data_IF_366833412735
#
_entry.id   IF_366833412735
#
_cell.length_a   1.000
_cell.length_b   1.000
_cell.length_c   1.000
_cell.angle_alpha   90.00
_cell.angle_beta   90.00
_cell.angle_gamma   90.00
#
_symmetry.space_group_name_H-M   'P 1'
#
loop_
_entity.id
_entity.type
_entity.pdbx_description
1 polymer ?
#
# COMPACT_ATOMS: atom_id res chain seq x y z
N UNK A 1 -17.93 -25.77 6.76
CA UNK A 1 -18.00 -26.38 4.79
C UNK A 1 -16.62 -27.11 5.14
N UNK A 2 -16.63 -27.82 4.45
CA UNK A 2 -15.36 -28.31 3.65
C UNK A 2 -15.04 -28.12 2.20
N UNK A 3 -14.30 -27.42 1.25
CA UNK A 3 -14.18 -27.45 0.11
C UNK A 3 -12.54 -27.08 -0.40
N UNK A 4 -12.47 -28.72 -0.65
CA UNK A 4 -11.39 -28.75 -1.86
C UNK A 4 -10.76 -28.17 -2.55
N UNK A 5 -12.05 -27.43 -3.19
CA UNK A 5 -11.54 -26.76 -4.42
C UNK A 5 -13.05 -25.66 -4.70
N UNK A 6 -13.08 -25.20 -5.58
CA UNK A 6 -14.05 -23.81 -5.74
C UNK A 6 -15.60 -24.21 -6.07
N UNK A 7 -15.45 -26.02 -6.74
CA UNK A 7 -16.57 -26.46 -7.03
C UNK A 7 -16.97 -27.18 -6.15
N UNK A 8 -16.53 -28.20 -5.49
CA UNK A 8 -17.23 -28.40 -4.85
C UNK A 8 -16.93 -28.23 -3.09
N UNK A 9 -18.38 -28.68 -2.13
CA UNK A 9 -18.27 -28.25 -0.91
C UNK A 9 -19.06 -29.33 -0.17
N UNK A 10 -18.65 -29.68 0.51
CA UNK A 10 -19.10 -30.63 1.69
C UNK A 10 -19.58 -29.73 2.83
N UNK A 11 -21.08 -29.60 3.73
CA UNK A 11 -21.50 -29.10 4.09
C UNK A 11 -21.67 -30.15 5.58
N UNK A 12 -21.25 -30.03 6.49
CA UNK A 12 -22.35 -31.17 8.05
C UNK A 12 -23.11 -30.16 8.89
N UNK A 13 -24.43 -29.96 9.34
CA UNK A 13 -24.56 -29.56 10.61
C UNK A 13 -25.45 -30.18 11.31
N UNK A 14 -25.10 -30.12 12.79
CA UNK A 14 -25.43 -30.97 13.65
C UNK A 14 -26.58 -29.80 14.48
N UNK A 15 -27.70 -30.18 14.37
CA UNK A 15 -28.63 -28.93 15.00
C UNK A 15 -29.39 -29.75 16.78
N UNK A 16 -29.58 -28.74 17.06
CA UNK A 16 -29.95 -29.49 18.57
C UNK A 16 -28.83 -30.77 18.99
N UNK A 17 -27.46 -30.08 19.39
CA UNK A 17 -26.75 -30.95 19.37
C UNK A 17 -27.04 -31.67 21.06
N UNK A 18 -27.70 -30.87 22.10
CA UNK A 18 -27.89 -30.88 22.84
C UNK A 18 -29.54 -30.39 22.93
N UNK A 19 -30.66 -31.25 22.78
CA UNK A 19 -32.09 -31.58 22.63
C UNK A 19 -32.57 -30.42 23.69
N UNK A 20 -33.09 -28.94 23.28
CA UNK A 20 -33.73 -28.12 23.75
C UNK A 20 -35.54 -28.48 23.96
N UNK A 21 -35.64 -28.74 25.65
CA UNK A 21 -36.94 -29.34 26.34
C UNK A 21 -37.80 -27.80 26.45
N UNK A 22 -38.65 -27.97 25.89
CA UNK A 22 -39.87 -26.22 25.41
C UNK A 22 -40.96 -26.64 26.73
N UNK A 23 -40.98 -26.07 27.68
CA UNK A 23 -42.47 -26.30 28.34
C UNK A 23 -43.80 -25.76 28.10
N UNK A 24 -44.82 -26.14 27.20
CA UNK A 24 -46.10 -25.04 26.78
C UNK A 24 -46.99 -25.72 27.39
N UNK A 25 -47.66 -24.50 28.97
CA UNK A 25 -48.37 -24.75 29.67
C UNK A 25 -48.11 -26.13 30.75
N UNK A 26 -48.41 -27.15 30.03
CA UNK A 26 -48.03 -28.66 31.04
C UNK A 26 -47.48 -29.79 30.25
N UNK A 27 -47.22 -29.99 28.81
CA UNK A 27 -46.40 -30.84 27.94
C UNK A 27 -45.04 -30.13 27.57
N UNK A 28 -43.85 -30.48 27.92
CA UNK A 28 -42.60 -30.89 27.47
C UNK A 28 -42.48 -31.13 26.29
N UNK A 29 -42.29 -29.94 25.12
CA UNK A 29 -42.01 -30.31 23.91
C UNK A 29 -40.14 -30.64 23.80
N UNK A 30 -39.87 -31.71 23.71
CA UNK A 30 -38.19 -31.94 23.07
C UNK A 30 -37.86 -31.48 21.62
N UNK A 31 -37.24 -30.73 21.12
CA UNK A 31 -36.58 -31.12 19.90
C UNK A 31 -35.48 -31.72 19.52
N UNK A 32 -35.98 -32.38 18.25
CA UNK A 32 -35.00 -34.10 17.94
C UNK A 32 -33.90 -32.96 17.77
N UNK A 33 -32.59 -33.86 17.78
CA UNK A 33 -31.56 -33.77 16.91
C UNK A 33 -31.40 -33.80 15.62
N UNK A 34 -30.71 -33.43 14.84
CA UNK A 34 -30.78 -32.99 13.59
C UNK A 34 -29.57 -32.90 12.74
N UNK A 35 -28.70 -34.15 11.83
CA UNK A 35 -27.70 -34.24 11.88
C UNK A 35 -28.24 -34.09 9.85
N UNK A 36 -27.32 -33.19 9.56
CA UNK A 36 -27.65 -32.67 8.34
C UNK A 36 -25.81 -33.05 7.58
N UNK A 37 -25.80 -33.73 6.33
CA UNK A 37 -24.93 -33.65 5.37
C UNK A 37 -25.15 -33.42 3.96
N UNK A 38 -24.51 -32.86 3.68
CA UNK A 38 -24.74 -31.58 2.00
C UNK A 38 -23.53 -31.35 1.46
N UNK A 39 -23.63 -32.39 0.59
CA UNK A 39 -22.53 -31.77 -0.87
C UNK A 39 -23.37 -31.29 -2.02
N UNK A 40 -22.49 -30.52 -2.33
CA UNK A 40 -22.98 -29.33 -3.22
C UNK A 40 -21.86 -29.08 -4.33
N UNK A 41 -22.02 -29.34 -5.56
CA UNK A 41 -21.04 -29.22 -7.11
C UNK A 41 -21.71 -27.93 -7.32
N UNK A 42 -20.73 -27.07 -7.91
CA UNK A 42 -21.02 -25.36 -8.58
C UNK A 42 -20.43 -25.59 -9.87
N UNK A 43 -21.42 -26.00 -11.11
CA UNK A 43 -20.91 -25.72 -12.03
C UNK A 43 -20.66 -24.42 -12.91
N UNK A 44 -19.55 -23.90 -13.11
CA UNK A 44 -19.52 -22.96 -13.93
C UNK A 44 -19.92 -22.67 -15.48
N UNK A 45 -21.01 -22.09 -16.38
CA UNK A 45 -21.25 -22.18 -17.84
C UNK A 45 -20.97 -20.98 -18.16
N UNK A 46 -20.82 -21.11 -19.41
CA UNK A 46 -21.02 -19.60 -20.33
C UNK A 46 -21.97 -18.52 -20.08
N UNK A 47 -21.55 -17.21 -20.84
CA UNK A 47 -22.15 -16.57 -20.51
C UNK A 47 -22.56 -15.94 -19.14
N UNK A 48 -21.50 -16.30 -18.07
CA UNK A 48 -21.84 -15.62 -16.38
C UNK A 48 -22.92 -16.12 -16.31
N UNK A 49 -23.68 -17.15 -16.30
CA UNK A 49 -24.42 -18.26 -15.77
C UNK A 49 -23.62 -18.95 -14.55
N UNK A 50 -24.02 -19.30 -13.68
CA UNK A 50 -23.77 -20.30 -12.52
C UNK A 50 -24.49 -21.10 -11.94
N UNK A 51 -24.52 -23.02 -12.20
CA UNK A 51 -25.04 -23.69 -11.27
C UNK A 51 -24.64 -24.72 -10.36
N UNK A 52 -25.75 -24.49 -8.97
CA UNK A 52 -25.76 -25.09 -8.19
C UNK A 52 -26.32 -26.52 -7.87
N UNK A 53 -25.95 -27.47 -8.06
CA UNK A 53 -26.71 -28.66 -7.50
C UNK A 53 -26.52 -28.75 -5.79
N UNK A 54 -27.52 -29.37 -5.06
CA UNK A 54 -27.05 -29.98 -3.68
C UNK A 54 -27.51 -30.72 -3.89
N UNK A 55 -27.14 -31.97 -2.79
CA UNK A 55 -27.92 -33.29 -2.52
C UNK A 55 -27.88 -32.71 -0.75
N UNK A 56 -29.22 -33.24 0.00
CA UNK A 56 -28.84 -33.12 0.95
C UNK A 56 -29.48 -34.17 1.92
N UNK A 57 -28.62 -35.11 2.75
CA UNK A 57 -29.54 -36.70 3.58
C UNK A 57 -29.45 -35.94 5.16
N UNK A 58 -30.63 -36.27 5.67
CA UNK A 58 -30.65 -35.63 7.04
C UNK A 58 -31.85 -36.49 7.55
N UNK A 59 -30.97 -36.55 9.02
CA UNK A 59 -31.44 -37.81 9.71
C UNK A 59 -31.86 -36.93 10.84
N UNK A 60 -33.03 -37.08 11.41
CA UNK A 60 -34.17 -36.68 12.73
C UNK A 60 -33.70 -37.72 13.48
N UNK A 61 -33.48 -37.26 15.29
CA UNK A 61 -33.50 -38.58 16.23
C UNK A 61 -34.76 -39.51 15.89
N UNK A 62 -35.78 -39.36 15.41
CA UNK A 62 -37.18 -40.07 15.25
C UNK A 62 -37.59 -40.30 14.10
N UNK A 63 -37.30 -40.06 12.78
CA UNK A 63 -37.52 -40.02 11.42
C UNK A 63 -36.76 -40.83 10.58
N UNK A 64 -37.33 -41.11 9.92
CA UNK A 64 -36.67 -41.85 8.91
C UNK A 64 -35.56 -40.75 7.96
N UNK A 65 -34.47 -41.33 7.28
CA UNK A 65 -33.56 -40.66 6.68
C UNK A 65 -34.69 -39.73 5.64
N UNK A 66 -33.75 -38.50 5.84
CA UNK A 66 -35.02 -37.49 4.73
C UNK A 66 -33.81 -37.25 3.43
N UNK A 67 -34.24 -37.56 2.53
CA UNK A 67 -32.81 -37.08 1.26
C UNK A 67 -34.22 -35.71 0.36
N UNK A 68 -33.23 -34.76 0.35
CA UNK A 68 -33.68 -33.47 -0.71
C UNK A 68 -32.44 -33.27 -1.57
N UNK A 69 -32.72 -32.94 -2.53
CA UNK A 69 -31.96 -31.94 -4.03
C UNK A 69 -32.64 -31.16 -4.39
N UNK A 70 -31.62 -30.44 -5.03
CA UNK A 70 -31.94 -28.81 -5.56
C UNK A 70 -30.73 -28.15 -6.66
N UNK A 71 -31.31 -27.64 -7.38
CA UNK A 71 -30.37 -26.89 -8.21
C UNK A 71 -30.60 -25.59 -8.36
N UNK A 72 -29.95 -24.44 -8.05
CA UNK A 72 -29.88 -23.29 -8.36
C UNK A 72 -29.16 -22.60 -9.44
N UNK A 73 -29.91 -22.04 -10.26
CA UNK A 73 -29.07 -21.20 -11.93
C UNK A 73 -29.01 -19.59 -11.36
N UNK A 74 -27.84 -19.25 -11.56
CA UNK A 74 -27.25 -17.84 -11.04
C UNK A 74 -26.78 -17.37 -12.48
N UNK A 75 -27.83 -16.39 -12.71
CA UNK A 75 -27.14 -15.28 -13.71
C UNK A 75 -26.63 -14.03 -13.21
N UNK A 76 -25.40 -14.14 -13.52
CA UNK A 76 -24.26 -12.58 -13.70
C UNK A 76 -24.37 -12.22 -11.84
N UNK A 77 -24.78 -12.84 -11.13
CA UNK A 77 -25.19 -12.94 -9.55
C UNK A 77 -26.48 -11.99 -9.15
N UNK A 78 -26.99 -11.51 -10.37
CA UNK A 78 -28.00 -10.78 -10.46
C UNK A 78 -29.31 -11.81 -10.47
N UNK A 79 -30.00 -12.60 -11.04
CA UNK A 79 -30.81 -13.42 -10.44
C UNK A 79 -30.80 -15.08 -10.43
N UNK A 80 -31.39 -15.01 -9.76
CA UNK A 80 -31.53 -16.63 -9.00
C UNK A 80 -32.71 -17.33 -9.47
N UNK A 81 -32.77 -18.68 -10.18
CA UNK A 81 -34.09 -19.64 -9.84
C UNK A 81 -33.30 -21.05 -9.68
N UNK A 82 -34.15 -21.65 -8.59
CA UNK A 82 -34.00 -22.47 -7.83
C UNK A 82 -35.54 -23.38 -8.11
N UNK A 83 -34.68 -24.46 -8.47
CA UNK A 83 -35.21 -26.01 -8.15
C UNK A 83 -35.14 -26.76 -7.17
N UNK A 84 -36.25 -27.76 -6.01
CA UNK A 84 -35.87 -27.89 -5.41
C UNK A 84 -36.49 -29.72 -4.84
N UNK A 85 -36.65 -30.77 -4.60
CA UNK A 85 -37.54 -31.79 -4.51
C UNK A 85 -37.18 -32.42 -2.46
N UNK A 86 -38.14 -32.28 -2.06
CA UNK A 86 -37.89 -33.01 -0.25
C UNK A 86 -38.93 -33.89 -0.20
N UNK A 87 -38.53 -34.66 0.43
CA UNK A 87 -39.90 -36.26 0.72
C UNK A 87 -41.12 -35.69 -0.58
N UNK A 88 -40.50 -35.87 -1.49
CA UNK A 88 -42.57 -35.60 -2.53
C UNK A 88 -42.53 -34.31 -3.13
N UNK A 89 -42.07 -33.55 -1.67
CA UNK A 89 -42.83 -31.80 -2.60
C UNK A 89 -41.51 -31.35 -3.06
N UNK A 90 -42.19 -30.54 -4.42
CA UNK A 90 -41.39 -30.20 -5.30
C UNK A 90 -41.27 -28.53 -4.75
N UNK A 91 -40.06 -27.76 -4.26
CA UNK A 91 -40.19 -26.23 -4.56
C UNK A 91 -39.79 -25.39 -5.80
N UNK A 92 -40.26 -24.19 -5.75
CA UNK A 92 -39.51 -23.27 -7.06
C UNK A 92 -38.76 -22.11 -6.29
N UNK A 93 -38.09 -21.30 -6.89
CA UNK A 93 -37.88 -20.22 -5.99
C UNK A 93 -37.14 -19.34 -7.13
N UNK A 94 -37.11 -17.52 -7.32
CA UNK A 94 -36.77 -16.76 -7.98
C UNK A 94 -36.09 -15.71 -7.24
N UNK A 95 -34.50 -15.39 -7.19
CA UNK A 95 -34.00 -14.71 -6.32
C UNK A 95 -33.37 -12.96 -7.24
N UNK A 96 -33.69 -11.90 -6.91
CA UNK A 96 -33.18 -10.98 -7.43
C UNK A 96 -31.73 -10.39 -6.67
N UNK A 97 -31.04 -9.87 -7.21
CA UNK A 97 -29.81 -9.32 -5.86
C UNK A 97 -28.96 -7.82 -6.32
N UNK A 98 -29.63 -6.98 -5.95
CA UNK A 98 -29.37 -5.55 -6.54
C UNK A 98 -28.26 -5.15 -5.33
N UNK A 99 -26.69 -5.15 -5.65
CA UNK A 99 -25.44 -4.92 -5.02
C UNK A 99 -25.99 -5.98 -3.40
N UNK A 100 -26.22 -5.07 -2.73
CA UNK A 100 -26.32 -5.23 -1.50
C UNK A 100 -27.26 -6.16 -0.96
N UNK A 101 -28.73 -5.60 -1.42
CA UNK A 101 -29.92 -6.15 -1.28
C UNK A 101 -30.19 -7.57 -1.88
N UNK A 102 -30.88 -8.57 -1.30
CA UNK A 102 -31.42 -9.32 -2.68
C UNK A 102 -32.86 -9.70 -1.75
N UNK A 103 -33.84 -10.17 -2.86
CA UNK A 103 -35.10 -10.29 -2.15
C UNK A 103 -35.54 -11.84 -3.29
N UNK A 104 -36.02 -12.81 -2.48
CA UNK A 104 -35.81 -14.18 -2.68
C UNK A 104 -37.63 -14.68 -2.79
N UNK A 105 -37.95 -14.78 -3.54
CA UNK A 105 -39.23 -15.86 -3.72
C UNK A 105 -39.16 -17.26 -3.83
N UNK A 106 -39.60 -18.01 -2.85
CA UNK A 106 -39.85 -19.29 -2.95
C UNK A 106 -41.62 -19.81 -2.55
N UNK A 107 -41.82 -20.87 -3.54
CA UNK A 107 -42.84 -21.67 -3.57
C UNK A 107 -42.57 -23.49 -3.39
N UNK A 108 -43.09 -23.74 -2.48
CA UNK A 108 -43.40 -25.46 -2.06
C UNK A 108 -44.67 -25.92 -2.08
N UNK A 109 -44.47 -26.75 -2.91
CA UNK A 109 -45.20 -27.69 -2.97
C UNK A 109 -46.02 -29.12 -2.03
N UNK A 110 -46.81 -28.66 -1.22
CA UNK A 110 -46.51 -30.12 -0.46
C UNK A 110 -48.48 -30.37 -0.17
N UNK A 111 -48.37 -31.59 0.76
CA UNK A 111 -49.46 -31.76 1.31
C UNK A 111 -50.87 -30.75 1.65
N UNK A 112 -50.49 -29.58 2.05
CA UNK A 112 -51.33 -28.70 2.78
C UNK A 112 -51.50 -27.38 1.54
N UNK A 113 -50.81 -27.64 0.46
CA UNK A 113 -51.04 -26.86 -0.79
C UNK A 113 -49.73 -26.05 -1.18
N UNK A 114 -49.83 -24.73 -1.66
CA UNK A 114 -48.97 -23.84 -1.83
C UNK A 114 -48.48 -23.12 -0.73
N UNK A 115 -47.41 -23.25 -0.07
CA UNK A 115 -46.57 -22.59 0.52
C UNK A 115 -45.75 -21.63 0.36
N UNK A 116 -46.28 -20.25 0.27
CA UNK A 116 -44.83 -19.21 -0.37
C UNK A 116 -43.92 -18.68 0.96
N UNK A 117 -42.98 -18.26 0.57
CA UNK A 117 -41.53 -17.82 1.56
C UNK A 117 -41.46 -16.60 0.74
N UNK A 118 -41.15 -15.28 1.35
CA UNK A 118 -40.76 -13.75 1.07
C UNK A 118 -39.50 -13.83 1.82
N UNK A 119 -38.45 -13.78 1.55
CA UNK A 119 -37.35 -13.05 1.86
C UNK A 119 -36.54 -12.01 1.69
N UNK A 120 -36.07 -10.83 2.69
CA UNK A 120 -35.75 -10.19 2.27
C UNK A 120 -34.33 -9.69 2.94
N UNK A 121 -32.67 -9.70 2.12
CA UNK A 121 -31.45 -10.03 3.16
C UNK A 121 -30.64 -8.50 2.59
N UNK A 122 -30.29 -7.65 3.53
CA UNK A 122 -29.46 -6.45 3.76
C UNK A 122 -27.96 -6.69 4.12
N UNK A 123 -27.09 -6.34 3.14
CA UNK A 123 -25.83 -6.73 3.74
C UNK A 123 -25.05 -5.54 3.57
N UNK A 124 -24.27 -5.61 4.99
CA UNK A 124 -23.99 -4.30 5.40
C UNK A 124 -21.71 -4.19 4.95
N UNK A 125 -21.55 -3.60 4.09
CA UNK A 125 -20.17 -3.63 3.72
C UNK A 125 -19.93 -3.96 2.08
N UNK A 126 -18.85 -3.98 1.64
CA UNK A 126 -18.13 -4.80 0.41
C UNK A 126 -17.41 -6.33 0.42
N UNK A 127 -17.63 -6.71 -0.35
CA UNK A 127 -16.83 -7.87 -0.17
C UNK A 127 -15.40 -7.68 -1.08
N UNK A 128 -14.33 -8.23 -0.96
CA UNK A 128 -13.00 -7.82 -1.40
C UNK A 128 -13.50 -8.17 -3.10
N UNK A 129 -14.18 -9.21 -3.96
CA UNK A 129 -14.39 -9.06 -5.11
C UNK A 129 -15.03 -8.00 -5.79
N UNK A 130 -15.89 -7.28 -4.63
CA UNK A 130 -17.21 -6.17 -5.30
C UNK A 130 -16.49 -4.94 -5.45
N UNK A 131 -15.44 -5.05 -4.22
CA UNK A 131 -14.31 -3.80 -3.86
C UNK A 131 -13.48 -3.80 -5.66
N UNK A 132 -12.92 -4.58 -5.54
CA UNK A 132 -11.97 -4.99 -6.95
C UNK A 132 -12.66 -4.61 -8.10
N UNK A 133 -13.95 -5.11 -8.50
CA UNK A 133 -14.47 -4.82 -9.31
C UNK A 133 -15.14 -3.20 -9.75
N UNK A 134 -15.59 -2.69 -8.06
CA UNK A 134 -15.50 -1.18 -8.45
C UNK A 134 -14.14 -0.54 -8.67
N UNK A 135 -13.20 -0.80 -8.34
CA UNK A 135 -12.06 -0.39 -8.58
C UNK A 135 -11.77 -0.62 -10.13
N UNK A 136 -11.81 -1.68 -10.39
CA UNK A 136 -11.85 -1.86 -12.19
C UNK A 136 -12.43 -0.80 -13.19
N UNK A 137 -13.87 -0.69 -12.49
CA UNK A 137 -14.47 0.14 -13.24
C UNK A 137 -14.57 1.61 -13.23
N UNK A 138 -13.85 2.31 -11.88
CA UNK A 138 -13.84 2.88 -11.92
C UNK A 138 -12.85 3.86 -12.87
N UNK A 139 -11.85 3.04 -13.07
CA UNK A 139 -10.59 3.60 -13.56
C UNK A 139 -11.12 3.55 -14.99
N UNK A 140 -11.89 3.99 -15.58
CA UNK A 140 -12.14 3.98 -17.24
C UNK A 140 -12.74 5.85 -17.45
N UNK A 141 -12.86 6.58 -16.28
CA UNK A 141 -13.23 8.12 -16.24
C UNK A 141 -13.10 8.21 -15.02
N UNK A 142 -11.66 9.21 -14.58
CA UNK A 142 -11.78 9.63 -13.33
C UNK A 142 -11.77 11.19 -13.49
N UNK A 143 -13.62 11.53 -12.43
CA UNK A 143 -13.47 12.78 -12.32
C UNK A 143 -13.55 12.93 -10.64
N UNK A 144 -12.88 14.46 -9.84
CA UNK A 144 -12.44 14.03 -8.53
C UNK A 144 -13.79 13.42 -7.58
N UNK A 145 -14.88 13.51 -8.09
CA UNK A 145 -15.57 13.03 -6.92
C UNK A 145 -15.96 11.46 -7.25
N UNK A 146 -15.52 10.86 -8.24
CA UNK A 146 -14.90 9.10 -8.83
C UNK A 146 -13.68 8.79 -8.16
N UNK A 147 -12.44 10.06 -7.91
CA UNK A 147 -11.54 10.45 -7.58
C UNK A 147 -11.37 9.63 -5.85
N UNK A 148 -12.62 10.54 -4.95
CA UNK A 148 -12.37 10.67 -3.86
C UNK A 148 -13.63 9.35 -3.61
N UNK A 149 -14.12 8.61 -4.09
CA UNK A 149 -14.91 7.23 -4.19
C UNK A 149 -14.28 6.20 -4.00
N UNK A 150 -13.01 6.49 -5.56
CA UNK A 150 -12.39 5.16 -5.24
C UNK A 150 -11.28 5.18 -4.13
N UNK A 151 -10.79 6.26 -3.54
CA UNK A 151 -9.81 6.70 -2.68
C UNK A 151 -10.71 5.45 -1.28
N UNK A 152 -11.68 6.17 -0.76
CA UNK A 152 -12.45 5.72 0.25
C UNK A 152 -11.80 3.98 -0.49
N UNK A 153 -12.56 3.23 -1.38
CA UNK A 153 -12.39 1.64 -1.66
C UNK A 153 -10.76 1.23 -1.46
N UNK A 154 -9.90 2.06 -2.06
CA UNK A 154 -8.42 1.35 -1.80
C UNK A 154 -7.89 1.95 -0.21
N UNK A 155 -8.63 3.02 0.40
CA UNK A 155 -8.64 2.50 1.73
C UNK A 155 -8.88 1.62 2.16
N UNK A 156 -10.30 1.05 2.19
CA UNK A 156 -11.15 -0.19 2.66
C UNK A 156 -9.90 -1.30 2.53
N UNK A 157 -9.89 -1.31 1.40
CA UNK A 157 -8.45 -2.46 0.70
C UNK A 157 -7.64 -2.50 1.20
N UNK A 158 -7.00 -1.22 1.85
CA UNK A 158 -5.40 -1.11 2.97
C UNK A 158 -6.05 -1.64 4.32
N UNK A 159 -6.86 -1.31 4.71
CA UNK A 159 -7.27 -2.09 6.39
C UNK A 159 -7.85 -3.82 5.80
N UNK A 160 -7.95 -3.94 5.12
CA UNK A 160 -8.55 -5.45 4.97
C UNK A 160 -7.03 -6.10 4.97
N UNK A 161 -5.90 -5.45 4.27
CA UNK A 161 -4.39 -5.69 4.23
C UNK A 161 -3.76 -5.57 5.57
N UNK A 162 -3.75 -4.46 6.00
CA UNK A 162 -3.43 -4.32 7.31
C UNK A 162 -4.09 -5.65 8.39
N UNK A 163 -5.53 -6.18 8.58
CA UNK A 163 -5.32 -6.46 9.42
C UNK A 163 -4.89 -8.31 9.00
N UNK A 164 -4.26 -8.51 8.17
CA UNK A 164 -3.68 -9.75 7.21
C UNK A 164 -2.48 -9.75 7.52
N UNK A 165 -1.60 -8.61 8.09
CA UNK A 165 0.03 -7.91 8.47
C UNK A 165 -0.04 -8.42 7.04
N UNK A 166 -0.31 -7.62 5.62
CA UNK A 166 0.45 -7.01 4.85
C UNK A 166 0.77 -6.00 4.23
N UNK A 167 1.72 -5.33 5.09
CA UNK A 167 2.26 -4.20 5.49
C UNK A 167 2.35 -3.62 3.78
N UNK A 168 3.46 -4.47 2.60
CA UNK A 168 3.81 -3.99 1.62
C UNK A 168 2.44 -3.57 0.62
N UNK A 169 1.49 -4.49 0.61
CA UNK A 169 0.18 -4.62 -0.21
C UNK A 169 -0.75 -3.43 0.79
N UNK A 170 -0.60 -2.94 1.73
CA UNK A 170 -1.36 -2.07 2.66
C UNK A 170 -0.81 -0.78 2.13
N UNK A 171 0.43 -0.33 2.15
CA UNK A 171 1.40 0.88 1.50
C UNK A 171 0.86 1.08 0.02
N UNK A 172 0.77 -0.42 -0.90
CA UNK A 172 0.72 0.32 -2.07
C UNK A 172 -1.00 0.52 -2.61
N UNK A 173 -1.82 0.24 -1.44
CA UNK A 173 -2.75 0.74 -1.62
C UNK A 173 -3.40 1.97 -1.13
N UNK A 174 -2.84 2.03 0.09
CA UNK A 174 -2.87 3.83 0.86
C UNK A 174 -2.09 4.25 -0.37
N UNK A 175 -1.30 4.60 -0.80
CA UNK A 175 -0.49 5.54 -2.10
C UNK A 175 -1.41 5.59 -3.03
N UNK A 176 -2.29 4.72 -3.62
CA UNK A 176 -3.19 4.50 -4.69
C UNK A 176 -4.41 5.86 -4.12
N UNK A 177 -4.84 5.42 -3.08
CA UNK A 177 -6.00 6.42 -2.39
C UNK A 177 -5.28 7.46 -1.80
N UNK A 178 -4.20 7.99 -1.88
CA UNK A 178 -3.52 9.10 -0.95
C UNK A 178 -3.24 9.75 -2.94
N UNK A 179 -3.12 9.34 -3.70
CA UNK A 179 -3.23 9.99 -5.17
C UNK A 179 -4.38 10.11 -5.86
N UNK A 180 -5.45 9.85 -5.90
CA UNK A 180 -7.04 9.76 -5.35
C UNK A 180 -7.92 10.83 -5.18
N UNK A 181 -7.40 10.93 -3.80
CA UNK A 181 -7.40 11.91 -2.74
C UNK A 181 -6.45 12.93 -1.71
N UNK A 182 -5.65 13.50 -3.13
CA UNK A 182 -4.15 13.90 -2.18
C UNK A 182 -4.97 14.88 -1.25
N UNK A 183 -6.01 15.38 -0.89
CA UNK A 183 -6.29 16.90 0.23
C UNK A 183 -6.75 15.46 1.37
N UNK A 184 -6.90 14.39 1.44
CA UNK A 184 -7.48 13.70 2.89
C UNK A 184 -5.83 13.29 3.55
N UNK A 185 -5.95 14.05 4.32
CA UNK A 185 -4.68 14.11 5.99
C UNK A 185 -5.03 12.78 6.48
N UNK A 186 -6.28 12.23 6.44
CA UNK A 186 -6.51 11.25 6.96
C UNK A 186 -5.58 9.77 6.37
N UNK A 187 -5.41 9.75 4.99
CA UNK A 187 -4.76 8.69 4.16
C UNK A 187 -3.27 8.79 4.70
N UNK A 188 -2.83 10.24 4.45
CA UNK A 188 -1.47 10.86 4.69
C UNK A 188 -1.02 9.63 6.20
N UNK A 189 -1.66 10.83 7.15
CA UNK A 189 -1.52 9.52 8.63
C UNK A 189 -1.15 8.46 8.69
N UNK A 190 -1.96 8.07 7.78
CA UNK A 190 -2.25 6.02 7.56
C UNK A 190 -1.23 5.97 6.78
N UNK A 191 -0.70 6.25 5.82
CA UNK A 191 0.50 6.03 5.08
C UNK A 191 1.97 5.96 6.25
N UNK A 192 1.67 7.64 7.03
CA UNK A 192 2.93 7.32 7.95
C UNK A 192 2.79 6.31 9.00
N UNK A 193 2.13 6.19 9.89
CA UNK A 193 1.66 5.24 10.67
C UNK A 193 2.69 4.05 10.07
N UNK A 194 1.70 3.59 8.73
CA UNK A 194 2.24 2.22 8.32
C UNK A 194 3.60 1.92 7.83
N UNK A 195 4.47 3.17 7.50
CA UNK A 195 5.72 2.99 6.69
C UNK A 195 6.13 2.55 8.60
N UNK A 196 6.04 3.40 9.18
CA UNK A 196 6.71 3.11 10.67
C UNK A 196 7.09 2.06 11.13
N UNK A 197 5.76 1.04 10.86
CA UNK A 197 5.14 -0.06 11.51
C UNK A 197 6.45 -0.81 10.31
N UNK A 198 6.50 -0.60 9.59
CA UNK A 198 7.38 -1.39 8.31
C UNK A 198 8.93 -1.39 8.45
N UNK A 199 8.89 -0.08 8.86
CA UNK A 199 10.43 -0.21 9.02
C UNK A 199 11.20 -0.47 10.32
N UNK A 200 9.95 -0.76 11.20
CA UNK A 200 10.40 -1.41 12.39
C UNK A 200 10.44 -2.90 12.21
N UNK A 201 9.58 -3.31 11.72
CA UNK A 201 9.40 -4.85 10.97
C UNK A 201 11.15 -5.40 10.44
N UNK A 202 11.15 -4.31 9.95
CA UNK A 202 12.46 -4.17 8.75
C UNK A 202 13.72 -4.14 9.47
N UNK A 203 13.80 -3.20 10.71
CA UNK A 203 14.58 -3.21 11.28
C UNK A 203 14.83 -4.57 12.79
N UNK A 204 13.60 -4.80 13.00
CA UNK A 204 13.90 -6.28 14.10
C UNK A 204 14.50 -7.33 12.97
N UNK A 205 14.09 -7.81 11.94
CA UNK A 205 14.47 -8.83 10.90
C UNK A 205 16.29 -8.47 10.42
N UNK A 206 16.39 -7.16 10.92
CA UNK A 206 17.66 -7.27 10.18
C UNK A 206 18.99 -7.06 11.49
N UNK A 207 18.04 -6.54 12.69
CA UNK A 207 19.10 -7.07 13.90
C UNK A 207 18.94 -8.53 14.56
N UNK A 208 18.24 -9.19 13.90
CA UNK A 208 17.84 -10.53 14.19
C UNK A 208 19.25 -11.20 13.67
N UNK A 209 19.21 -11.37 11.92
CA UNK A 209 19.99 -11.69 11.10
C UNK A 209 21.44 -11.30 11.48
N UNK A 210 21.60 -10.14 12.06
CA UNK A 210 23.22 -9.15 12.22
C UNK A 210 23.28 -10.05 13.60
N UNK A 211 22.72 -10.35 14.82
CA UNK A 211 23.01 -11.05 15.78
C UNK A 211 23.30 -12.36 15.19
N UNK A 212 22.30 -13.00 14.38
CA UNK A 212 22.79 -14.59 14.32
C UNK A 212 24.22 -14.53 13.94
N UNK A 213 24.52 -13.57 12.52
CA UNK A 213 25.68 -13.81 11.97
C UNK A 213 26.56 -13.54 12.72
N UNK A 214 26.65 -12.46 13.86
CA UNK A 214 27.70 -12.36 15.10
C UNK A 214 27.73 -13.36 15.91
N UNK A 215 26.98 -14.16 15.87
CA UNK A 215 26.68 -15.62 17.06
C UNK A 215 27.60 -16.55 16.13
N UNK A 216 27.68 -16.84 14.86
CA UNK A 216 27.81 -17.62 13.85
C UNK A 216 29.71 -16.79 13.99
N UNK A 217 30.34 -16.20 13.69
CA UNK A 217 31.76 -15.81 13.41
C UNK A 217 32.43 -15.63 14.92
N UNK A 218 31.35 -15.50 15.72
CA UNK A 218 32.68 -15.93 17.17
C UNK A 218 32.70 -17.45 17.36
N UNK A 219 31.63 -18.22 16.96
CA UNK A 219 31.55 -19.74 17.43
C UNK A 219 33.18 -20.34 16.48
N UNK A 220 33.41 -19.50 15.26
CA UNK A 220 34.30 -19.69 14.48
C UNK A 220 35.73 -19.05 14.76
N UNK A 221 35.73 -18.04 16.15
CA UNK A 221 37.19 -17.47 16.31
C UNK A 221 37.25 -16.19 15.50
N UNK A 222 36.47 -15.89 14.86
CA UNK A 222 36.45 -14.81 14.12
C UNK A 222 35.56 -13.84 14.57
N UNK A 223 36.76 -13.14 15.56
CA UNK A 223 36.56 -11.86 16.58
C UNK A 223 35.90 -10.39 16.11
N UNK A 224 37.01 -10.37 14.76
CA UNK A 224 36.70 -8.46 14.31
C UNK A 224 35.70 -8.90 13.69
N UNK A 225 35.28 -10.37 12.42
CA UNK A 225 33.70 -9.87 11.97
C UNK A 225 32.56 -10.09 12.80
N UNK A 226 32.70 -11.03 14.14
CA UNK A 226 31.56 -10.62 15.09
C UNK A 226 31.28 -9.47 15.70
N UNK A 227 32.42 -8.35 16.01
CA UNK A 227 32.33 -7.35 16.49
C UNK A 227 31.00 -6.34 15.76
N UNK A 228 32.23 -6.65 14.29
CA UNK A 228 31.34 -5.70 13.35
C UNK A 228 29.42 -5.58 12.87
N UNK A 229 29.65 -7.31 12.80
CA UNK A 229 27.98 -7.45 12.88
C UNK A 229 27.22 -6.96 14.31
N UNK A 230 27.53 -7.30 15.63
CA UNK A 230 27.24 -7.05 16.77
C UNK A 230 27.10 -5.17 16.95
N UNK A 231 28.46 -4.11 15.94
CA UNK A 231 28.27 -3.31 16.08
C UNK A 231 27.07 -2.61 14.91
N UNK A 232 26.60 -3.38 13.85
CA UNK A 232 25.72 -3.13 13.05
C UNK A 232 24.38 -3.14 13.69
N UNK A 233 24.17 -3.97 15.43
CA UNK A 233 22.91 -4.29 15.53
C UNK A 233 22.42 -3.12 16.86
N UNK A 234 23.91 -2.28 17.33
CA UNK A 234 23.78 -1.31 18.15
C UNK A 234 23.45 -0.26 17.47
N UNK A 235 23.79 0.27 15.90
CA UNK A 235 23.64 1.27 15.11
C UNK A 235 21.95 1.01 14.89
N UNK A 236 21.77 0.03 14.81
CA UNK A 236 19.82 0.06 14.62
C UNK A 236 19.23 0.08 15.96
N UNK A 237 19.48 -0.44 16.78
CA UNK A 237 18.84 -0.22 18.46
C UNK A 237 20.05 0.02 19.41
N UNK A 238 20.08 1.27 19.51
CA UNK A 238 21.55 1.95 20.51
C UNK A 238 21.24 0.89 22.26
N UNK A 239 19.97 0.68 22.50
CA UNK A 239 19.61 0.19 23.91
C UNK A 239 19.56 -1.39 23.43
N UNK A 240 20.03 -2.18 22.65
CA UNK A 240 19.84 -3.67 22.72
C UNK A 240 21.04 -4.19 23.51
N UNK A 241 20.89 -4.63 24.72
CA UNK A 241 21.94 -5.00 25.70
C UNK A 241 22.37 -6.17 25.36
N UNK A 242 22.05 -7.23 24.44
CA UNK A 242 22.91 -8.30 24.05
C UNK A 242 24.16 -7.82 23.22
N UNK A 243 24.04 -6.76 22.31
CA UNK A 243 25.38 -6.52 21.62
C UNK A 243 25.96 -5.73 22.44
N UNK A 244 25.67 -5.00 22.94
CA UNK A 244 26.39 -4.18 24.21
C UNK A 244 27.22 -4.85 24.99
N UNK A 245 26.53 -6.18 25.68
CA UNK A 245 27.82 -6.98 26.78
C UNK A 245 28.57 -8.12 25.54
N UNK A 246 27.68 -8.40 24.09
CA UNK A 246 28.87 -9.34 23.46
C UNK A 246 29.85 -8.54 23.04
N UNK A 247 29.55 -7.24 22.57
CA UNK A 247 30.76 -5.74 22.57
C UNK A 247 31.65 -5.69 23.73
N UNK A 248 31.38 -5.60 24.56
CA UNK A 248 31.91 -5.42 25.99
C UNK A 248 33.04 -6.92 25.73
N UNK A 249 32.24 -7.82 25.68
CA UNK A 249 33.33 -9.50 25.92
C UNK A 249 34.37 -9.43 24.78
N UNK A 250 33.62 -9.53 23.66
CA UNK A 250 34.96 -9.52 22.44
C UNK A 250 35.80 -8.12 22.75
N UNK A 251 35.57 -7.25 22.50
CA UNK A 251 36.86 -6.15 22.88
C UNK A 251 37.62 -6.68 24.29
N UNK A 252 37.49 -7.50 25.45
CA UNK A 252 38.11 -7.60 26.31
C UNK A 252 39.20 -9.11 25.43
N UNK A 253 38.47 -9.80 24.86
CA UNK A 253 39.09 -10.69 24.71
C UNK A 253 40.28 -10.72 22.93
N UNK A 254 40.03 -9.42 22.64
CA UNK A 254 40.87 -9.57 21.25
C UNK A 254 42.19 -8.86 22.18
N UNK A 255 43.26 -10.10 21.01
CA UNK A 255 44.55 -9.77 21.47
C UNK A 255 45.10 -8.32 20.79
N UNK A 256 46.74 -7.90 21.21
CA UNK A 256 47.11 -6.98 21.06
C UNK A 256 46.91 -6.85 18.88
N UNK A 257 47.84 -8.05 18.68
CA UNK A 257 47.78 -8.12 17.11
C UNK A 257 46.28 -7.41 16.79
N UNK A 258 45.16 -8.48 17.11
CA UNK A 258 43.73 -7.63 16.26
C UNK A 258 43.67 -6.20 17.01
N UNK A 259 43.64 -6.17 18.09
CA UNK A 259 43.21 -4.26 18.25
C UNK A 259 43.91 -3.73 17.34
N UNK A 260 45.47 -3.76 17.10
CA UNK A 260 46.44 -2.92 16.24
C UNK A 260 45.71 -3.36 14.71
N UNK A 261 45.54 -4.53 14.60
CA UNK A 261 44.75 -5.03 13.60
C UNK A 261 43.49 -3.92 12.56
N UNK A 262 43.04 -4.39 13.75
CA UNK A 262 40.96 -3.44 14.06
C UNK A 262 41.39 -1.97 13.79
N UNK A 263 42.24 -0.92 14.80
CA UNK A 263 43.14 0.29 14.39
C UNK A 263 43.35 0.82 12.99
N UNK A 264 44.13 -0.71 12.02
CA UNK A 264 44.76 -0.35 11.12
C UNK A 264 43.26 -0.49 9.93
N UNK A 265 41.89 -0.67 10.35
CA UNK A 265 41.36 -1.76 9.38
C UNK A 265 40.29 -0.27 9.22
N UNK A 266 40.53 -0.13 10.41
CA UNK A 266 39.59 1.65 10.93
C UNK A 266 40.05 2.89 9.93
N UNK A 267 41.06 2.60 10.33
CA UNK A 267 42.08 4.13 9.92
C UNK A 267 41.60 3.97 8.47
N UNK A 268 41.91 2.56 7.72
CA UNK A 268 42.04 2.26 6.15
C UNK A 268 40.53 2.20 5.34
N UNK A 269 39.19 1.96 6.67
CA UNK A 269 37.89 2.23 6.33
C UNK A 269 37.56 3.58 6.54
N UNK A 270 38.38 4.60 7.52
CA UNK A 270 37.86 5.91 7.83
C UNK A 270 38.39 6.63 6.34
N UNK A 271 39.66 6.21 5.81
CA UNK A 271 40.34 7.08 4.53
C UNK A 271 39.79 6.82 3.42
N UNK A 272 39.18 5.18 3.04
CA UNK A 272 38.32 4.72 2.33
C UNK A 272 37.28 5.42 1.95
N UNK A 273 36.15 5.20 3.11
CA UNK A 273 34.86 5.87 3.49
C UNK A 273 34.91 7.55 2.82
N UNK A 274 36.35 8.43 3.36
CA UNK A 274 36.22 10.08 3.12
C UNK A 274 36.51 10.12 1.52
N UNK A 275 37.37 9.11 1.19
CA UNK A 275 38.08 9.21 -0.50
C UNK A 275 36.69 8.87 -1.79
N UNK A 276 35.39 8.20 -0.99
CA UNK A 276 34.83 7.23 -1.84
C UNK A 276 33.39 8.49 -1.50
N UNK A 277 33.73 8.86 -0.43
CA UNK A 277 32.45 10.26 -0.67
C UNK A 277 32.72 11.27 -0.89
N UNK A 278 34.10 11.75 -1.24
CA UNK A 278 34.68 12.73 -2.05
C UNK A 278 34.18 12.53 -3.54
N UNK A 279 34.58 11.22 -3.55
CA UNK A 279 34.73 11.23 -5.56
C UNK A 279 33.39 11.16 -5.54
N UNK A 280 32.52 10.40 -5.01
CA UNK A 280 31.07 10.69 -5.04
C UNK A 280 30.44 12.10 -5.44
N UNK A 281 30.60 12.64 -4.25
CA UNK A 281 30.61 14.27 -4.22
C UNK A 281 31.28 15.10 -5.34
N UNK A 282 32.27 14.53 -5.60
CA UNK A 282 32.89 15.24 -7.01
C UNK A 282 32.21 14.74 -8.39
N UNK A 283 31.76 13.55 -8.35
CA UNK A 283 30.49 13.16 -9.51
C UNK A 283 29.42 13.71 -9.81
N UNK A 284 28.52 14.24 -8.79
CA UNK A 284 27.57 14.96 -8.27
C UNK A 284 27.97 16.22 -8.98
N UNK A 285 29.23 17.10 -8.53
CA UNK A 285 29.67 18.33 -9.17
C UNK A 285 29.72 18.54 -10.61
N UNK A 286 30.13 17.78 -10.52
CA UNK A 286 30.81 17.55 -12.12
C UNK A 286 29.49 17.55 -13.07
N UNK A 287 28.08 16.89 -12.80
CA UNK A 287 27.00 16.58 -13.02
C UNK A 287 26.10 18.14 -12.70
N UNK A 288 26.68 19.09 -12.35
CA UNK A 288 25.76 19.51 -11.58
C UNK A 288 25.00 20.07 -10.62
N UNK A 289 24.95 18.63 -10.16
CA UNK A 289 23.78 18.38 -8.75
C UNK A 289 24.34 19.01 -7.48
N UNK A 290 24.45 19.97 -6.80
CA UNK A 290 24.98 20.88 -5.77
C UNK A 290 24.08 20.14 -4.95
N UNK A 291 23.09 19.75 -4.77
CA UNK A 291 22.41 19.66 -3.35
C UNK A 291 23.14 17.86 -2.98
N UNK A 292 22.98 16.95 -4.29
CA UNK A 292 23.51 15.78 -3.55
C UNK A 292 25.27 16.38 -3.52
N UNK A 293 26.43 16.72 -4.02
CA UNK A 293 27.80 16.84 -3.83
C UNK A 293 27.70 17.44 -2.49
N UNK A 294 26.86 18.21 -1.92
CA UNK A 294 26.85 19.12 -0.38
C UNK A 294 26.60 18.16 0.11
N UNK A 295 25.45 17.02 0.48
CA UNK A 295 24.95 16.09 1.26
C UNK A 295 25.99 15.23 1.61
N UNK A 296 26.30 14.88 0.13
CA UNK A 296 27.70 13.47 0.27
C UNK A 296 29.10 14.19 1.12
N UNK A 297 29.49 15.23 0.53
CA UNK A 297 30.62 16.20 1.61
C UNK A 297 30.25 16.52 3.12
N UNK A 298 29.24 17.04 3.56
CA UNK A 298 29.07 17.08 4.67
C UNK A 298 28.14 16.01 5.64
N UNK A 299 28.19 15.09 4.80
CA UNK A 299 28.10 13.94 5.96
C UNK A 299 29.42 12.77 5.60
N UNK A 300 30.62 13.02 4.88
CA UNK A 300 32.14 12.84 5.28
C UNK A 300 32.34 13.57 6.49
N UNK A 301 31.88 14.91 6.43
CA UNK A 301 32.57 16.15 7.51
C UNK A 301 32.05 15.62 9.01
N UNK A 302 30.63 15.12 8.81
CA UNK A 302 30.38 15.03 10.20
C UNK A 302 30.69 13.65 10.98
N UNK A 303 30.73 12.50 9.87
CA UNK A 303 31.39 11.34 10.48
C UNK A 303 32.90 11.44 10.90
N UNK A 304 33.49 12.45 9.86
CA UNK A 304 35.01 12.75 10.60
C UNK A 304 35.27 13.97 10.37
N UNK A 305 34.92 14.82 12.12
CA UNK A 305 35.11 16.25 12.05
C UNK A 305 36.57 16.53 11.83
N UNK A 306 37.00 17.35 11.65
CA UNK A 306 38.49 18.15 10.96
C UNK A 306 39.04 17.51 9.64
N UNK A 307 38.47 17.25 9.04
CA UNK A 307 38.74 16.62 7.28
C UNK A 307 39.55 17.77 6.54
N UNK A 308 40.34 18.16 6.54
CA UNK A 308 40.71 19.37 5.69
C UNK A 308 39.80 19.37 3.89
N UNK A 309 39.93 18.56 3.18
CA UNK A 309 39.45 17.86 2.26
C UNK A 309 38.41 17.93 2.03
N UNK A 310 37.74 17.83 2.91
CA UNK A 310 35.68 17.70 3.01
C UNK A 310 35.53 18.69 3.03
N UNK A 311 36.60 19.89 3.74
CA UNK A 311 35.90 21.50 4.58
C UNK A 311 36.29 22.02 3.03
N UNK A 312 37.27 21.59 2.69
CA UNK A 312 37.66 22.56 0.68
C UNK A 312 36.68 23.05 0.04
N UNK A 313 36.03 20.85 -0.01
CA UNK A 313 35.13 20.88 -1.07
C UNK A 313 34.28 21.43 -0.40
N UNK A 314 33.03 21.32 0.50
CA UNK A 314 32.12 22.10 0.86
C UNK A 314 32.12 23.78 0.91
N UNK A 315 33.23 24.02 0.84
CA UNK A 315 33.23 25.52 0.38
C UNK A 315 33.31 25.69 -0.99
N UNK A 316 33.89 24.93 -1.64
CA UNK A 316 33.34 24.89 -3.30
C UNK A 316 32.33 24.55 -3.93
N UNK A 317 31.66 23.73 -3.33
CA UNK A 317 30.11 23.34 -3.60
C UNK A 317 29.06 24.63 -3.60
N UNK A 318 29.71 25.20 -1.78
CA UNK A 318 28.59 26.06 -1.85
C UNK A 318 28.99 27.80 -2.60
N UNK A 319 30.00 28.13 -2.69
CA UNK A 319 30.58 29.03 -4.07
C UNK A 319 29.85 28.85 -5.56
N UNK A 320 29.87 27.41 -5.88
CA UNK A 320 28.85 27.37 -7.17
C UNK A 320 27.26 27.79 -7.05
N UNK A 321 26.37 26.71 -5.83
CA UNK A 321 25.50 27.33 -4.92
C UNK A 321 24.70 28.67 -5.17
N UNK A 322 26.05 29.11 -4.68
CA UNK A 322 25.81 30.36 -4.95
C UNK A 322 25.36 31.76 -5.93
N UNK A 323 26.42 31.16 -6.48
CA UNK A 323 26.43 31.81 -8.30
C UNK A 323 25.28 30.98 -9.24
N UNK A 324 24.80 29.78 -9.04
CA UNK A 324 23.47 29.49 -9.52
C UNK A 324 22.45 30.34 -9.37
N UNK A 325 22.24 30.57 -7.70
CA UNK A 325 20.80 31.05 -6.81
C UNK A 325 20.94 32.58 -7.40
N UNK A 326 21.94 33.21 -7.56
CA UNK A 326 22.39 34.76 -8.33
C UNK A 326 21.88 34.61 -9.68
N UNK A 327 22.33 33.73 -10.59
CA UNK A 327 21.54 33.18 -12.03
C UNK A 327 20.34 33.40 -12.39
N UNK A 328 20.25 32.22 -11.28
CA UNK A 328 18.41 31.67 -11.33
C UNK A 328 17.71 32.47 -11.07
N UNK A 329 17.89 33.85 -10.24
CA UNK A 329 16.91 34.50 -9.41
C UNK A 329 17.19 35.69 -10.67
N UNK A 330 17.95 36.11 -10.82
CA UNK A 330 18.47 37.34 -12.38
C UNK A 330 16.85 36.60 -13.25
N UNK A 331 17.36 35.64 -13.63
CA UNK A 331 16.18 35.12 -15.01
C UNK A 331 15.09 35.44 -14.43
N UNK A 332 14.59 34.75 -13.22
CA UNK A 332 12.92 35.01 -12.76
C UNK A 332 12.64 36.28 -12.78
N UNK A 333 13.78 37.07 -12.31
CA UNK A 333 13.09 38.60 -12.19
C UNK A 333 12.91 39.03 -13.58
N UNK A 334 13.55 38.83 -14.81
CA UNK A 334 13.49 39.17 -15.99
C UNK A 334 12.38 38.62 -16.51
N UNK A 335 11.90 37.67 -16.09
CA UNK A 335 10.58 36.53 -16.46
C UNK A 335 9.38 37.29 -15.77
N UNK A 336 9.34 37.64 -14.57
CA UNK A 336 8.33 38.15 -13.44
C UNK A 336 8.24 39.28 -14.06
N UNK A 337 9.10 40.39 -13.96
CA UNK A 337 8.70 41.78 -14.69
C UNK A 337 8.38 41.90 -16.43
N UNK A 338 8.13 40.75 -16.94
CA UNK A 338 7.50 40.30 -18.14
C UNK A 338 6.25 39.70 -18.17
N UNK A 339 5.70 39.55 -16.43
CA UNK A 339 4.51 39.01 -16.47
C UNK A 339 4.58 37.11 -16.52
N UNK A 340 5.42 36.63 -17.06
CA UNK A 340 5.16 35.19 -16.99
C UNK A 340 5.87 34.57 -16.15
N UNK A 341 4.90 34.40 -14.77
CA UNK A 341 5.12 33.90 -13.82
C UNK A 341 5.24 32.77 -13.34
N UNK A 342 4.55 32.00 -14.49
CA UNK A 342 4.82 30.48 -14.22
C UNK A 342 6.30 29.65 -14.53
N UNK A 343 7.04 30.81 -15.82
CA UNK A 343 8.12 30.40 -16.24
C UNK A 343 9.21 31.07 -15.00
N UNK A 344 9.00 32.59 -14.95
CA UNK A 344 9.84 32.40 -13.48
C UNK A 344 9.62 31.69 -12.36
N UNK A 345 8.41 31.25 -11.84
CA UNK A 345 8.33 30.14 -10.67
C UNK A 345 9.07 29.01 -10.90
N UNK A 346 9.43 28.33 -12.38
CA UNK A 346 10.11 27.52 -12.84
C UNK A 346 11.62 27.39 -12.72
N UNK A 347 12.31 28.74 -12.96
CA UNK A 347 13.58 29.29 -12.55
C UNK A 347 13.76 28.69 -11.53
N UNK A 348 13.06 29.44 -10.49
CA UNK A 348 13.53 29.36 -9.07
C UNK A 348 13.62 28.39 -8.79
N UNK A 349 12.24 27.22 -9.13
CA UNK A 349 11.93 25.92 -8.22
C UNK A 349 13.11 24.95 -9.04
N UNK A 350 14.21 25.25 -10.12
CA UNK A 350 14.68 24.39 -10.43
C UNK A 350 16.55 24.85 -9.47
N UNK A 351 16.36 25.97 -9.25
CA UNK A 351 17.14 26.18 -8.29
C UNK A 351 17.30 25.75 -6.78
N UNK A 352 15.79 25.74 -6.30
CA UNK A 352 15.25 25.28 -4.92
C UNK A 352 15.36 23.64 -5.08
N UNK A 353 15.60 23.36 -6.15
CA UNK A 353 15.81 21.63 -6.31
C UNK A 353 17.42 21.11 -5.63
N UNK A 354 18.11 22.14 -6.04
CA UNK A 354 19.89 22.07 -6.03
C UNK A 354 20.14 23.11 -4.42
N UNK A 355 19.71 23.98 -4.29
CA UNK A 355 19.40 24.36 -2.81
C UNK A 355 18.38 24.71 -2.33
N UNK A 356 17.65 23.92 -1.21
CA UNK A 356 16.43 23.68 -1.22
C UNK A 356 16.29 25.26 0.10
N UNK A 357 17.63 25.43 1.26
CA UNK A 357 17.46 25.68 2.31
C UNK A 357 17.88 27.32 1.83
N UNK A 358 18.27 28.04 0.88
CA UNK A 358 18.37 29.12 0.68
C UNK A 358 16.82 29.87 0.79
N UNK A 359 17.04 31.16 1.90
CA UNK A 359 15.95 31.75 2.05
C UNK A 359 15.12 32.79 0.92
N UNK A 360 16.43 33.23 0.32
CA UNK A 360 15.60 34.29 -1.05
C UNK A 360 15.12 33.52 -2.36
N UNK A 361 15.67 32.15 -2.46
CA UNK A 361 14.71 31.70 -3.25
C UNK A 361 13.50 30.88 -2.78
N UNK A 362 13.37 30.78 -1.38
CA UNK A 362 12.14 30.20 -0.40
C UNK A 362 10.85 31.28 -0.60
N UNK A 363 11.33 32.38 -0.15
CA UNK A 363 10.49 33.58 -0.45
C UNK A 363 10.17 34.27 -2.02
N UNK A 364 11.19 33.88 -3.12
CA UNK A 364 10.89 34.42 -4.39
C UNK A 364 9.81 33.75 -4.70
N UNK A 365 9.92 32.44 -4.17
CA UNK A 365 8.87 31.07 -4.47
C UNK A 365 8.07 31.05 -4.26
N UNK A 366 7.81 31.82 -2.88
CA UNK A 366 6.09 32.08 -2.41
C UNK A 366 5.34 33.30 -2.82
N UNK A 367 6.26 34.02 -3.25
CA UNK A 367 5.58 35.28 -3.82
C UNK A 367 5.40 35.25 -5.58
N UNK A 368 5.90 34.57 -6.18
CA UNK A 368 5.38 33.95 -7.55
C UNK A 368 4.46 32.63 -7.77
N UNK A 369 4.53 31.83 -6.59
CA UNK A 369 3.24 30.73 -6.60
C UNK A 369 1.75 31.41 -6.08
N UNK A 370 1.97 32.49 -5.42
CA UNK A 370 0.48 33.08 -4.65
C UNK A 370 0.40 33.75 -6.66
N UNK A 371 1.10 34.60 -7.07
CA UNK A 371 0.74 35.36 -8.86
C UNK A 371 0.27 34.23 -9.44
N UNK A 372 1.38 32.85 -9.88
CA UNK A 372 0.64 31.72 -10.58
C UNK A 372 -1.00 31.29 -9.83
N UNK A 373 -1.36 31.25 -8.89
CA UNK A 373 -2.20 30.80 -8.30
C UNK A 373 -3.81 32.36 -8.70
N UNK A 374 -3.25 33.62 -8.23
CA UNK A 374 -4.43 34.55 -8.78
C UNK A 374 -4.34 34.61 -10.08
N UNK A 375 -3.61 33.78 -11.29
CA UNK A 375 -3.97 34.18 -12.70
C UNK A 375 -4.11 33.10 -13.08
N UNK A 376 -4.64 31.96 -12.25
CA UNK A 376 -5.35 30.55 -12.95
C UNK A 376 -6.91 30.69 -12.89
N UNK A 377 -7.44 31.00 -14.25
CA UNK A 377 -8.71 30.87 -14.37
C UNK A 377 -9.35 29.42 -13.87
N UNK A 378 -10.84 29.79 -13.95
CA UNK A 378 -11.71 28.96 -12.98
C UNK A 378 -11.98 27.60 -14.12
N UNK A 379 -11.65 27.59 -15.62
CA UNK A 379 -11.46 27.30 -17.05
C UNK A 379 -9.75 26.15 -16.61
N UNK A 380 -9.00 26.58 -16.58
CA UNK A 380 -7.48 26.57 -16.29
C UNK A 380 -7.37 25.64 -15.18
N UNK A 381 -8.36 26.21 -13.73
CA UNK A 381 -8.26 25.08 -12.59
C UNK A 381 -8.94 23.39 -12.85
N UNK A 382 -9.71 23.65 -13.67
CA UNK A 382 -11.14 22.70 -14.30
C UNK A 382 -10.35 21.36 -15.12
N UNK A 383 -9.37 22.07 -16.39
CA UNK A 383 -8.59 21.46 -16.78
C UNK A 383 -7.30 20.78 -16.29
N UNK A 384 -6.73 21.25 -15.96
CA UNK A 384 -5.57 21.04 -14.51
C UNK A 384 -6.01 19.64 -13.78
N UNK A 385 -7.29 19.85 -13.03
CA UNK A 385 -7.85 18.74 -12.21
C UNK A 385 -8.07 17.27 -13.62
N UNK A 386 -8.85 17.20 -14.15
CA UNK A 386 -9.23 16.63 -15.48
C UNK A 386 -7.82 15.84 -15.95
N UNK A 387 -6.71 17.03 -16.26
CA UNK A 387 -5.43 16.57 -16.76
C UNK A 387 -4.27 15.73 -15.46
N UNK A 388 -5.36 16.02 -14.52
CA UNK A 388 -4.40 15.00 -12.77
C UNK A 388 -5.15 13.71 -12.89
N UNK A 389 -6.57 13.57 -13.20
CA UNK A 389 -6.64 12.42 -12.98
C UNK A 389 -6.84 11.49 -14.16
N UNK A 390 -6.62 11.49 -15.26
CA UNK A 390 -6.33 10.67 -16.80
C UNK A 390 -4.34 10.63 -16.13
N UNK A 391 -3.75 11.86 -15.31
CA UNK A 391 -2.15 11.08 -15.64
C UNK A 391 -2.36 10.10 -14.15
N UNK A 392 -3.21 10.34 -12.98
CA UNK A 392 -3.27 9.10 -12.03
C UNK A 392 -4.37 7.76 -12.62
N UNK A 393 -5.08 7.89 -13.67
CA UNK A 393 -5.23 6.63 -14.45
C UNK A 393 -4.53 6.19 -15.09
N UNK A 394 -3.51 6.73 -15.62
CA UNK A 394 -2.78 6.24 -16.27
C UNK A 394 -1.53 5.68 -15.75
N UNK A 395 -1.30 5.88 -14.69
CA UNK A 395 -0.36 5.25 -13.63
C UNK A 395 -0.77 4.60 -13.12
N UNK A 396 -2.38 4.01 -12.54
CA UNK A 396 -2.50 2.63 -11.83
C UNK A 396 -2.32 1.94 -12.85
N UNK A 397 -3.14 2.12 -14.09
CA UNK A 397 -3.43 1.08 -14.96
C UNK A 397 -1.73 0.57 -15.83
N UNK A 398 -0.49 1.24 -15.16
CA UNK A 398 0.72 0.95 -15.46
C UNK A 398 1.02 1.37 -16.63
N UNK A 399 0.34 2.47 -17.09
CA UNK A 399 1.19 3.31 -18.59
C UNK A 399 1.61 4.35 -18.24
N UNK A 400 3.21 4.17 -17.46
CA UNK A 400 3.61 5.21 -16.70
C UNK A 400 4.11 5.99 -18.11
N UNK A 401 4.72 5.88 -19.34
CA UNK A 401 5.28 6.55 -20.33
C UNK A 401 4.16 8.11 -20.61
N UNK A 402 2.82 7.07 -20.63
CA UNK A 402 1.68 8.07 -20.72
C UNK A 402 1.71 8.93 -19.69
N UNK A 403 1.64 8.39 -18.14
CA UNK A 403 1.67 9.09 -17.39
C UNK A 403 2.22 10.34 -16.91
N UNK A 404 3.93 10.17 -17.10
CA UNK A 404 4.85 10.71 -17.49
C UNK A 404 4.81 12.05 -18.05
N UNK A 405 3.99 11.82 -19.64
CA UNK A 405 3.67 12.86 -20.28
C UNK A 405 2.54 14.03 -19.55
N UNK A 406 1.81 12.98 -19.66
CA UNK A 406 0.46 13.87 -19.00
C UNK A 406 0.77 14.94 -17.39
N UNK A 407 1.81 14.07 -16.79
CA UNK A 407 2.61 14.57 -15.63
C UNK A 407 3.33 16.26 -16.18
N UNK A 408 4.29 15.97 -17.38
CA UNK A 408 4.67 17.36 -17.67
C UNK A 408 4.09 18.43 -17.80
N UNK A 409 2.74 17.78 -18.63
CA UNK A 409 1.63 18.97 -18.87
C UNK A 409 1.10 19.83 -17.67
N UNK A 410 0.83 18.83 -17.37
CA UNK A 410 0.27 19.37 -15.54
C UNK A 410 1.49 20.41 -14.90
N UNK A 411 2.59 20.19 -14.47
CA UNK A 411 3.45 21.30 -14.23
C UNK A 411 4.27 22.25 -15.49
N UNK A 412 3.50 22.09 -16.26
CA UNK A 412 3.38 23.27 -17.33
C UNK A 412 2.44 23.98 -16.92
N UNK A 413 1.04 23.63 -16.69
CA UNK A 413 -0.27 24.51 -16.28
C UNK A 413 0.05 25.09 -14.65
N UNK A 414 0.22 24.08 -13.70
CA UNK A 414 0.89 24.64 -12.36
C UNK A 414 2.31 23.88 -11.73
N UNK A 415 3.35 24.50 -12.25
CA UNK A 415 4.15 23.83 -11.53
C UNK A 415 4.46 23.92 -10.00
N UNK A 416 3.80 24.91 -9.31
CA UNK A 416 3.60 24.81 -8.10
C UNK A 416 2.64 23.75 -7.49
N UNK A 417 2.22 22.70 -8.15
CA UNK A 417 1.36 21.57 -7.48
C UNK A 417 1.96 20.29 -6.60
N UNK A 418 1.71 20.54 -5.56
CA UNK A 418 2.43 19.14 -4.23
C UNK A 418 1.87 18.34 -5.14
N UNK A 419 0.62 17.85 -5.60
CA UNK A 419 0.07 16.45 -5.82
C UNK A 419 0.70 16.03 -6.56
N UNK A 420 1.04 16.98 -7.79
CA UNK A 420 1.22 16.55 -9.34
C UNK A 420 3.25 15.96 -9.22
N UNK A 421 3.63 17.01 -8.63
CA UNK A 421 5.06 16.45 -7.98
C UNK A 421 5.62 14.93 -7.73
N UNK A 422 4.30 14.71 -6.88
CA UNK A 422 4.55 13.48 -5.70
C UNK A 422 4.18 12.54 -6.90
N UNK A 423 2.85 12.29 -8.12
CA UNK A 423 2.68 11.88 -8.94
C UNK A 423 4.16 11.41 -9.89
N UNK A 424 4.81 12.94 -10.16
CA UNK A 424 6.07 12.65 -11.19
C UNK A 424 6.97 11.90 -10.59
N UNK A 425 7.24 12.06 -9.16
CA UNK A 425 8.51 10.94 -8.67
C UNK A 425 7.68 9.45 -8.53
N UNK A 426 6.94 9.50 -8.34
CA UNK A 426 6.01 8.22 -7.78
C UNK A 426 6.03 7.35 -9.40
N UNK A 427 6.04 8.25 -10.80
CA UNK A 427 6.08 7.51 -12.37
C UNK A 427 7.35 7.59 -12.16
N UNK A 428 8.53 7.95 -11.91
CA UNK A 428 9.53 8.00 -12.21
C UNK A 428 10.46 7.14 -11.76
N UNK A 429 9.99 6.69 -10.07
CA UNK A 429 10.18 5.59 -9.65
C UNK A 429 9.75 4.45 -10.36
N UNK A 430 8.35 4.07 -10.34
CA UNK A 430 8.17 2.69 -11.11
C UNK A 430 8.57 2.33 -12.38
N UNK A 431 9.35 3.57 -13.81
CA UNK A 431 9.72 3.78 -14.78
C UNK A 431 11.28 2.88 -14.25
N UNK A 432 11.71 3.03 -13.32
CA UNK A 432 13.34 2.63 -12.75
C UNK A 432 13.17 1.22 -12.24
N UNK A 433 12.13 0.79 -11.87
CA UNK A 433 11.68 -0.87 -11.63
C UNK A 433 10.94 -1.84 -12.98
N UNK A 434 10.92 -0.89 -13.74
CA UNK A 434 10.32 -1.70 -15.16
C UNK A 434 11.55 -1.95 -16.15
N UNK A 435 12.13 -1.14 -15.75
CA UNK A 435 13.79 -1.15 -17.19
C UNK A 435 14.55 -2.72 -16.41
#
# INVERSE_FOLDING_TARGET
IFSPDESFSLGVRVANLVAPKLTFVSQPISYPRVIDVSPAYRWKLPAGVSALTALKLSKTQNESLAVSGGVELQYQRLLALRLGVRDQALSTGVGVRLGNSSFDYAATLGDLGVGSLFSFTQRFGQTPEELEETIRKGIRKLSYAEGTRLSKAYLSKAEVELRRDRIQEALRDLEAASLLDPRNGEIRAKIDETTAKWDESLKRQMIERSAALAREQDRQGNLIASRQYWRGVLELEPAHAEAARELARIDRDLSVEERTRLEGLRQAQSAGEIALALAQASTFLTRGQLRSALSSAEKAQKRFPGNAQATVFIEQVRRQARELVKTKLAEADALAAAKNYTDALRRVEEALREVPDEPELVERAAALRASVQKALTPEKRKEFEQLYYRAVEQYLKGGYKAADALTDELLKVNPSSEPARTLKEKIAAAMRYTQ
#
